data_IF_710195874293
#
_entry.id   IF_710195874293
#
_cell.length_a   1.000
_cell.length_b   1.000
_cell.length_c   1.000
_cell.angle_alpha   90.00
_cell.angle_beta   90.00
_cell.angle_gamma   90.00
#
_symmetry.space_group_name_H-M   'P 1'
#
loop_
_entity.id
_entity.type
_entity.pdbx_description
1 polymer ?
#
# COMPACT_ATOMS: atom_id res chain seq x y z
N UNK A 1 4.87 -72.38 26.16
CA UNK A 1 3.97 -71.35 25.40
C UNK A 1 3.26 -70.45 26.51
N UNK A 2 4.29 -69.87 26.16
CA UNK A 2 3.29 -68.28 27.16
C UNK A 2 4.33 -67.29 26.60
N UNK A 3 3.99 -66.62 25.44
CA UNK A 3 4.52 -65.30 25.25
C UNK A 3 3.89 -65.16 23.40
N UNK A 4 3.04 -65.39 22.82
CA UNK A 4 2.67 -64.18 21.59
C UNK A 4 1.01 -63.61 21.68
N UNK A 5 0.48 -63.04 22.55
CA UNK A 5 -0.88 -63.13 22.69
C UNK A 5 -0.20 -61.54 23.24
N UNK A 6 0.74 -60.57 23.72
CA UNK A 6 0.82 -59.55 24.15
C UNK A 6 1.51 -58.92 22.97
N UNK A 7 2.29 -59.38 21.98
CA UNK A 7 2.67 -58.37 20.82
C UNK A 7 2.02 -57.86 19.76
N UNK A 8 1.11 -58.75 19.69
CA UNK A 8 -0.50 -58.79 18.37
C UNK A 8 -1.24 -57.38 18.56
N UNK A 9 -1.88 -57.60 20.05
CA UNK A 9 -2.32 -56.77 20.64
C UNK A 9 -1.96 -55.08 20.69
N UNK A 10 -0.53 -54.81 21.07
CA UNK A 10 0.16 -53.61 21.00
C UNK A 10 0.48 -52.67 19.52
N UNK A 11 0.62 -53.77 18.49
CA UNK A 11 0.84 -53.57 17.18
C UNK A 11 -0.62 -52.86 16.71
N UNK A 12 -1.69 -53.76 17.08
CA UNK A 12 -3.05 -52.76 16.33
C UNK A 12 -3.29 -52.06 17.13
N UNK A 13 -3.15 -51.74 18.55
CA UNK A 13 -3.54 -50.32 19.30
C UNK A 13 -2.95 -48.77 18.70
N UNK A 14 -1.41 -49.26 17.76
CA UNK A 14 -0.73 -48.24 17.73
C UNK A 14 -0.80 -47.86 15.72
N UNK A 15 -1.75 -48.49 15.32
CA UNK A 15 -2.21 -47.94 14.26
C UNK A 15 -3.35 -47.97 13.59
N UNK A 16 -3.82 -47.50 14.86
CA UNK A 16 -5.32 -46.82 15.38
C UNK A 16 -5.15 -45.44 15.91
N UNK A 17 -4.04 -44.73 16.01
CA UNK A 17 -3.77 -43.41 16.34
C UNK A 17 -2.66 -42.62 15.57
N UNK A 18 -2.93 -43.01 14.52
CA UNK A 18 -1.59 -42.69 13.38
C UNK A 18 -2.65 -41.04 13.13
N UNK A 19 -1.98 -40.26 13.59
CA UNK A 19 -2.73 -38.92 12.55
C UNK A 19 -3.66 -37.89 13.27
N UNK A 20 -3.61 -37.76 14.16
CA UNK A 20 -3.64 -36.17 14.37
C UNK A 20 -2.79 -35.63 15.51
N UNK A 21 -1.92 -35.53 14.72
CA UNK A 21 -0.73 -33.84 14.55
C UNK A 21 -1.90 -33.04 14.38
N UNK A 22 -2.88 -32.87 15.29
CA UNK A 22 -3.37 -31.24 14.96
C UNK A 22 -2.05 -30.89 15.82
N UNK A 23 -1.02 -30.36 15.15
CA UNK A 23 -0.19 -29.15 15.11
C UNK A 23 -0.78 -28.44 15.49
N UNK A 24 -1.40 -27.39 16.73
CA UNK A 24 -1.77 -26.64 17.18
C UNK A 24 -0.72 -25.55 16.53
N UNK A 25 -1.05 -25.51 15.19
CA UNK A 25 -0.37 -23.56 14.99
C UNK A 25 -1.72 -22.74 15.47
N UNK A 26 -0.92 -22.72 16.70
CA UNK A 26 -1.19 -21.00 16.93
C UNK A 26 -1.72 -20.28 15.62
N UNK A 27 -3.13 -19.64 15.54
CA UNK A 27 -3.34 -19.17 14.74
C UNK A 27 -2.27 -17.78 14.43
N UNK A 28 -0.96 -17.69 13.65
CA UNK A 28 -0.70 -16.50 13.27
C UNK A 28 -1.91 -16.02 12.62
N UNK A 29 -2.58 -14.71 13.16
CA UNK A 29 -2.74 -13.49 12.66
C UNK A 29 -1.76 -13.36 12.07
N UNK A 30 -2.66 -12.64 10.62
CA UNK A 30 -1.74 -12.39 9.82
C UNK A 30 -1.30 -10.85 10.26
N UNK A 31 0.39 -10.58 10.19
CA UNK A 31 0.51 -9.57 10.72
C UNK A 31 0.86 -8.44 9.26
N UNK A 32 0.07 -7.38 9.79
CA UNK A 32 -0.25 -6.49 8.53
C UNK A 32 0.63 -5.15 8.21
N UNK A 33 1.64 -5.49 7.15
CA UNK A 33 2.97 -4.09 7.87
C UNK A 33 1.63 -3.23 7.06
N UNK A 34 1.85 -1.91 7.60
CA UNK A 34 1.26 -0.74 7.39
C UNK A 34 2.70 0.49 7.34
N UNK A 35 2.15 1.61 6.37
CA UNK A 35 3.01 2.59 6.23
C UNK A 35 2.14 3.77 6.01
N UNK A 36 2.90 5.04 6.79
CA UNK A 36 2.12 6.29 6.46
C UNK A 36 2.33 7.16 5.35
N UNK A 37 1.14 7.74 4.88
CA UNK A 37 1.26 8.89 3.98
C UNK A 37 1.03 9.93 4.58
N UNK A 38 2.12 11.00 4.12
CA UNK A 38 1.35 12.11 4.30
C UNK A 38 1.77 13.11 3.24
N UNK A 39 0.72 13.79 2.60
CA UNK A 39 0.51 14.75 1.81
C UNK A 39 0.62 16.05 2.23
N UNK A 40 1.05 17.17 1.68
CA UNK A 40 1.33 18.26 1.17
C UNK A 40 0.94 19.02 0.39
N UNK A 41 -0.14 20.54 0.69
CA UNK A 41 -0.13 20.49 -0.53
C UNK A 41 0.32 22.56 -0.71
N UNK A 42 0.85 22.43 -1.51
CA UNK A 42 1.25 24.25 -2.04
C UNK A 42 0.67 25.01 -1.63
N UNK A 43 0.47 26.42 -1.78
CA UNK A 43 -0.69 26.90 -2.11
C UNK A 43 -0.73 27.46 -3.54
N UNK A 44 -2.12 27.80 -3.80
CA UNK A 44 -2.35 27.80 -5.37
C UNK A 44 -2.84 26.82 -6.13
N UNK A 45 -3.73 25.68 -5.60
CA UNK A 45 -4.31 24.64 -5.70
C UNK A 45 -4.46 23.48 -4.85
N UNK A 46 -5.26 22.57 -5.05
CA UNK A 46 -5.71 21.25 -4.18
C UNK A 46 -4.91 19.86 -4.66
N UNK A 47 -5.07 18.92 -3.50
CA UNK A 47 -4.67 17.47 -4.20
C UNK A 47 -6.23 16.65 -3.46
N UNK A 48 -6.40 15.81 -4.38
CA UNK A 48 -7.62 14.69 -4.20
C UNK A 48 -7.13 13.35 -4.84
N UNK A 49 -7.67 12.36 -3.49
CA UNK A 49 -8.27 12.48 -2.66
C UNK A 49 -7.22 12.89 -1.57
N UNK A 50 -8.16 13.60 -0.52
CA UNK A 50 -7.39 13.40 0.79
C UNK A 50 -7.02 11.95 1.48
N UNK A 51 -5.72 11.73 1.21
CA UNK A 51 -4.62 10.72 1.09
C UNK A 51 -3.86 10.53 2.47
N UNK A 52 -4.29 11.79 3.50
CA UNK A 52 -3.25 11.54 4.30
C UNK A 52 -3.71 9.91 5.34
N UNK A 53 -3.03 9.24 5.58
CA UNK A 53 -3.21 8.28 7.22
C UNK A 53 -2.37 7.17 6.79
N UNK A 54 -2.79 5.63 6.99
CA UNK A 54 -1.87 4.95 7.04
C UNK A 54 -2.52 3.70 6.34
N UNK A 55 -1.59 3.30 5.67
CA UNK A 55 -2.17 1.91 4.53
C UNK A 55 -1.12 0.67 4.54
N UNK A 56 -1.92 -0.16 3.53
CA UNK A 56 -0.58 -1.33 3.68
C UNK A 56 1.02 -1.28 2.89
N UNK A 57 1.49 -1.96 3.10
CA UNK A 57 2.65 -2.51 1.95
C UNK A 57 1.93 -2.71 1.27
N UNK A 58 2.27 -2.42 -0.37
CA UNK A 58 2.27 -2.64 -1.60
C UNK A 58 0.98 -2.37 -2.18
N UNK A 59 -0.07 -0.90 -1.24
CA UNK A 59 -0.87 -0.55 -1.74
C UNK A 59 -0.63 0.50 -2.71
N UNK A 60 -1.30 1.04 -3.88
CA UNK A 60 -0.88 1.91 -4.64
C UNK A 60 -1.88 3.22 -4.38
N UNK A 61 -1.50 3.99 -4.73
CA UNK A 61 -2.29 5.30 -4.39
C UNK A 61 -2.06 6.24 -5.59
N UNK A 62 -3.43 6.86 -6.43
CA UNK A 62 -3.46 7.90 -7.15
C UNK A 62 -3.55 9.21 -6.79
N UNK A 63 -2.82 10.20 -6.66
CA UNK A 63 -3.35 11.53 -6.07
C UNK A 63 -3.32 12.41 -7.60
N UNK A 64 -4.47 13.67 -7.65
CA UNK A 64 -4.30 14.68 -8.90
C UNK A 64 -3.91 15.66 -8.35
N UNK A 65 -3.39 16.69 -8.80
CA UNK A 65 -3.37 18.11 -8.08
C UNK A 65 -4.11 19.05 -8.81
N UNK A 66 -4.67 19.62 -8.76
CA UNK A 66 -5.90 20.73 -9.28
C UNK A 66 -5.24 22.09 -8.95
N UNK A 67 -4.83 23.15 -9.98
CA UNK A 67 -4.32 24.37 -9.93
C UNK A 67 -5.59 25.13 -9.77
N UNK A 68 -5.38 26.16 -8.51
CA UNK A 68 -6.60 27.40 -8.52
C UNK A 68 -6.72 28.34 -10.07
N UNK A 69 -8.07 29.17 -9.93
CA UNK A 69 -7.46 30.05 -10.76
C UNK A 69 -6.33 30.81 -10.70
N UNK A 70 -5.18 31.11 -11.78
CA UNK A 70 -4.55 31.80 -12.36
C UNK A 70 -3.06 31.50 -11.51
N UNK A 71 -3.47 29.86 -11.20
CA UNK A 71 -2.35 28.93 -11.10
C UNK A 71 -2.03 27.90 -12.18
N UNK A 72 -0.88 27.45 -12.55
CA UNK A 72 -0.78 26.49 -12.99
C UNK A 72 0.33 25.22 -12.02
N UNK A 73 0.34 23.71 -12.30
CA UNK A 73 1.06 22.71 -11.49
C UNK A 73 2.31 22.95 -11.97
N UNK A 74 3.29 22.87 -10.84
CA UNK A 74 4.71 23.46 -10.71
C UNK A 74 4.95 21.91 -11.13
N UNK A 75 5.18 21.16 -9.83
CA UNK A 75 5.43 19.59 -9.79
C UNK A 75 4.77 18.79 -8.47
N UNK A 76 5.59 17.52 -8.67
CA UNK A 76 5.28 16.79 -7.52
C UNK A 76 6.80 16.00 -7.15
N UNK A 77 7.02 16.11 -5.74
CA UNK A 77 7.99 15.82 -5.13
C UNK A 77 7.58 14.88 -4.40
N UNK A 78 8.03 13.15 -4.08
CA UNK A 78 7.62 12.43 -3.48
C UNK A 78 7.02 11.35 -4.07
N UNK A 79 6.93 10.69 -5.38
CA UNK A 79 6.64 9.90 -6.22
C UNK A 79 7.09 9.36 -7.25
N UNK A 80 6.57 8.21 -6.86
CA UNK A 80 7.29 6.97 -7.51
C UNK A 80 7.32 6.79 -9.27
N UNK A 81 6.69 7.92 -9.83
CA UNK A 81 6.46 8.01 -11.35
C UNK A 81 6.42 9.42 -11.67
N UNK A 82 6.83 9.33 -12.81
CA UNK A 82 6.40 10.63 -13.79
C UNK A 82 5.29 10.73 -13.99
N UNK A 83 4.54 12.32 -13.40
CA UNK A 83 2.82 12.30 -13.70
C UNK A 83 2.27 11.80 -15.11
N UNK A 84 1.89 11.08 -15.16
CA UNK A 84 1.72 10.52 -16.77
C UNK A 84 0.55 11.52 -17.28
N UNK A 85 -0.15 12.07 -16.67
CA UNK A 85 -1.34 12.88 -16.81
C UNK A 85 -1.33 14.19 -16.65
N UNK A 86 -0.32 14.98 -17.37
CA UNK A 86 -0.46 16.49 -16.82
C UNK A 86 -1.34 17.17 -17.90
N UNK A 87 -2.45 16.69 -18.58
CA UNK A 87 -2.58 16.81 -20.17
C UNK A 87 -3.21 18.25 -20.42
N UNK A 88 -3.46 19.70 -19.03
CA UNK A 88 -3.66 21.22 -19.50
C UNK A 88 -2.95 21.55 -18.43
N UNK A 89 -1.87 21.48 -17.83
CA UNK A 89 -1.44 22.19 -16.88
C UNK A 89 -2.69 22.15 -15.47
N UNK A 90 -3.54 21.69 -15.92
CA UNK A 90 -5.17 22.25 -14.80
C UNK A 90 -5.19 20.35 -13.87
N UNK A 91 -4.30 19.89 -14.01
CA UNK A 91 -4.80 18.14 -13.45
C UNK A 91 -3.48 17.67 -14.05
N UNK A 92 -3.14 17.14 -12.50
CA UNK A 92 -1.43 16.44 -13.15
C UNK A 92 -1.56 15.28 -11.68
N UNK A 93 -2.02 14.09 -12.84
CA UNK A 93 -1.99 12.92 -12.11
C UNK A 93 -1.01 12.05 -11.44
N UNK A 94 -0.58 11.72 -10.35
CA UNK A 94 0.82 11.01 -10.00
C UNK A 94 0.39 9.54 -9.28
N UNK A 95 0.62 8.47 -9.18
CA UNK A 95 1.34 7.47 -8.60
C UNK A 95 1.93 6.77 -7.31
N UNK A 96 1.56 6.78 -6.77
CA UNK A 96 2.37 6.79 -5.39
C UNK A 96 2.84 4.84 -4.46
N UNK A 97 3.10 3.98 -4.78
CA UNK A 97 3.46 2.95 -3.93
C UNK A 97 3.96 2.87 -2.64
N UNK A 98 2.88 2.31 -1.62
CA UNK A 98 3.86 2.31 -0.08
C UNK A 98 3.79 0.93 0.38
N UNK A 99 5.25 1.66 0.04
CA UNK A 99 6.11 0.32 0.70
C UNK A 99 7.41 0.71 1.37
N UNK A 100 7.17 2.04 1.89
CA UNK A 100 7.35 2.80 3.11
C UNK A 100 6.91 3.56 3.59
N UNK A 101 6.88 4.49 4.81
CA UNK A 101 6.33 6.38 5.21
C UNK A 101 7.06 7.01 3.92
N UNK A 102 5.53 7.26 3.54
CA UNK A 102 6.16 8.67 2.19
C UNK A 102 5.21 9.56 2.92
N UNK A 103 6.27 10.74 2.03
CA UNK A 103 6.19 12.69 1.91
C UNK A 103 6.22 13.18 0.79
N UNK A 104 4.58 13.24 0.57
CA UNK A 104 4.41 13.63 -1.37
C UNK A 104 4.04 15.33 -0.91
N UNK A 105 5.03 15.95 -1.61
CA UNK A 105 3.92 17.76 -1.78
C UNK A 105 3.72 17.89 -3.13
N UNK A 106 2.72 18.68 -3.52
CA UNK A 106 2.26 19.24 -4.88
C UNK A 106 2.75 20.75 -4.61
N UNK A 107 3.16 21.06 -5.90
CA UNK A 107 3.46 22.54 -5.75
C UNK A 107 2.66 23.41 -7.41
N UNK A 108 2.20 24.42 -7.02
CA UNK A 108 1.77 25.16 -7.98
C UNK A 108 3.12 26.66 -8.23
N UNK A 109 2.74 27.18 -9.08
CA UNK A 109 3.14 28.51 -9.85
C UNK A 109 1.84 29.71 -10.02
N UNK A 110 2.49 31.04 -9.99
CA UNK A 110 1.41 31.78 -10.79
C UNK A 110 1.42 31.46 -12.13
N UNK A 111 0.33 31.58 -12.76
CA UNK A 111 0.21 31.50 -14.63
C UNK A 111 0.69 32.57 -14.75
N UNK A 112 2.04 32.80 -16.00
CA UNK A 112 2.37 33.82 -16.49
C UNK A 112 2.16 34.24 -17.52
N UNK A 113 1.20 34.99 -17.86
CA UNK A 113 0.66 35.68 -19.54
C UNK A 113 1.47 35.84 -20.64
N UNK A 114 3.02 35.60 -20.31
CA UNK A 114 4.04 35.51 -21.37
C UNK A 114 4.16 34.73 -22.33
N UNK A 115 2.85 34.33 -22.58
CA UNK A 115 3.58 32.86 -24.12
C UNK A 115 2.04 32.27 -24.77
N UNK A 116 0.98 33.47 -24.57
CA UNK A 116 -0.24 33.25 -25.88
C UNK A 116 0.30 34.14 -27.15
N UNK A 117 1.12 33.56 -28.13
CA UNK A 117 1.07 33.71 -29.42
C UNK A 117 -0.26 34.38 -30.12
#
# INVERSE_FOLDING_TARGET
MKNLLSLTLVIIVCNLIQGCSTDFENPELPTRIQYKLTVTVGEGGSVSPDANGTYDEGVAITLTATPNEGYEFDRWEGVDSHPTQCAMARHCRAAIKIDSDRYVSAFFKIETEEARP
#
